data_IF_582049395056
#
_entry.id   IF_582049395056
#
_cell.length_a   1.000
_cell.length_b   1.000
_cell.length_c   1.000
_cell.angle_alpha   90.00
_cell.angle_beta   90.00
_cell.angle_gamma   90.00
#
_symmetry.space_group_name_H-M   'P 1'
#
loop_
_entity.id
_entity.type
_entity.pdbx_description
1 polymer ?
#
# COMPACT_ATOMS: atom_id res chain seq x y z
N UNK A 1 71.84 -22.93 -48.25
CA UNK A 1 70.89 -22.00 -49.17
C UNK A 1 69.16 -22.03 -48.56
N UNK A 2 68.68 -21.61 -47.67
CA UNK A 2 67.33 -21.27 -47.14
C UNK A 2 66.43 -20.98 -48.34
N UNK A 3 64.83 -21.35 -48.10
CA UNK A 3 63.56 -21.60 -48.75
C UNK A 3 63.45 -22.76 -49.35
N UNK A 4 61.53 -22.87 -48.95
CA UNK A 4 60.62 -21.90 -48.53
C UNK A 4 59.45 -22.94 -47.40
N UNK A 5 59.52 -21.92 -46.47
CA UNK A 5 58.39 -22.81 -45.11
C UNK A 5 56.88 -21.92 -46.07
N UNK A 6 55.80 -22.58 -45.98
CA UNK A 6 54.73 -22.22 -46.06
C UNK A 6 54.16 -22.09 -44.85
N UNK A 7 54.26 -20.99 -44.41
CA UNK A 7 53.49 -20.00 -43.41
C UNK A 7 51.94 -20.35 -43.31
N UNK A 8 51.48 -21.44 -42.54
CA UNK A 8 49.99 -21.56 -42.16
C UNK A 8 49.67 -20.64 -41.22
N UNK A 9 49.44 -19.41 -41.26
CA UNK A 9 48.59 -18.45 -40.48
C UNK A 9 47.61 -19.34 -39.58
N UNK A 10 47.71 -20.01 -38.29
CA UNK A 10 46.86 -20.25 -37.38
C UNK A 10 46.39 -18.55 -36.63
N UNK A 11 45.39 -18.15 -37.82
CA UNK A 11 44.20 -17.25 -36.99
C UNK A 11 44.10 -17.54 -36.03
N UNK A 12 44.59 -17.05 -34.81
CA UNK A 12 44.10 -17.11 -33.50
C UNK A 12 42.58 -16.73 -33.65
N UNK A 13 41.46 -17.59 -33.05
CA UNK A 13 40.07 -17.20 -33.09
C UNK A 13 40.22 -15.67 -32.31
N UNK A 14 40.19 -14.46 -33.20
CA UNK A 14 39.87 -13.28 -31.89
C UNK A 14 38.72 -13.97 -31.24
N UNK A 15 38.76 -13.65 -29.56
CA UNK A 15 37.96 -13.82 -28.84
C UNK A 15 36.96 -13.61 -28.97
N UNK A 16 35.70 -14.70 -29.38
CA UNK A 16 34.39 -14.12 -29.08
C UNK A 16 33.98 -13.85 -27.93
N UNK A 17 33.43 -12.43 -27.99
CA UNK A 17 32.19 -12.01 -26.70
C UNK A 17 31.07 -12.18 -27.23
N UNK A 18 31.19 -13.64 -26.55
CA UNK A 18 29.68 -15.13 -26.19
C UNK A 18 29.16 -15.10 -25.25
N UNK A 19 30.28 -14.50 -23.69
CA UNK A 19 30.09 -15.05 -22.47
C UNK A 19 28.95 -14.33 -21.73
N UNK A 20 28.81 -12.86 -21.94
CA UNK A 20 27.90 -11.97 -20.70
C UNK A 20 26.31 -12.38 -21.02
N UNK A 21 25.82 -13.72 -21.00
CA UNK A 21 24.24 -13.72 -21.29
C UNK A 21 24.07 -14.65 -20.11
N UNK A 22 24.87 -14.80 -19.05
CA UNK A 22 24.73 -15.93 -18.23
C UNK A 22 23.49 -15.43 -16.74
N UNK A 23 23.57 -14.64 -16.03
CA UNK A 23 22.56 -14.12 -15.34
C UNK A 23 21.70 -13.47 -15.60
N UNK A 24 21.80 -11.80 -16.04
CA UNK A 24 21.19 -11.00 -16.60
C UNK A 24 20.44 -11.51 -17.82
N UNK A 25 21.02 -12.51 -18.99
CA UNK A 25 19.79 -13.15 -19.94
C UNK A 25 18.80 -14.02 -19.05
N UNK A 26 18.98 -14.80 -18.87
CA UNK A 26 18.11 -15.75 -17.71
C UNK A 26 17.04 -14.86 -16.51
N UNK A 27 16.98 -13.94 -16.08
CA UNK A 27 16.21 -12.88 -15.53
C UNK A 27 15.98 -12.49 -16.38
N UNK A 28 16.04 -11.75 -17.49
CA UNK A 28 15.30 -10.99 -18.41
C UNK A 28 14.39 -12.34 -19.09
N UNK A 29 14.85 -13.42 -19.41
CA UNK A 29 14.22 -14.58 -20.35
C UNK A 29 12.69 -14.91 -19.13
N UNK A 30 12.84 -15.20 -17.73
CA UNK A 30 12.18 -15.06 -16.88
C UNK A 30 11.17 -14.00 -16.93
N UNK A 31 11.66 -12.47 -17.05
CA UNK A 31 10.46 -11.38 -17.20
C UNK A 31 10.03 -11.90 -18.11
N UNK A 32 10.18 -12.21 -19.31
CA UNK A 32 9.46 -11.97 -20.54
C UNK A 32 8.99 -13.51 -20.50
N UNK A 33 8.75 -14.60 -19.53
CA UNK A 33 7.96 -15.80 -19.32
C UNK A 33 6.45 -15.29 -19.43
N UNK A 34 5.37 -16.63 -20.21
CA UNK A 34 3.74 -16.32 -20.28
C UNK A 34 3.81 -15.73 -19.10
N UNK A 35 3.78 -16.92 -17.86
CA UNK A 35 3.16 -16.24 -16.09
C UNK A 35 3.67 -14.97 -16.04
N UNK A 36 5.15 -14.40 -16.11
CA UNK A 36 5.40 -13.38 -15.43
C UNK A 36 4.58 -12.27 -16.23
N UNK A 37 4.38 -12.32 -17.56
CA UNK A 37 3.52 -11.34 -18.85
C UNK A 37 2.29 -11.28 -18.10
N UNK A 38 1.52 -12.89 -17.50
CA UNK A 38 -0.21 -13.06 -17.13
C UNK A 38 0.22 -12.23 -15.71
N UNK A 39 0.48 -12.25 -15.36
CA UNK A 39 0.82 -11.59 -13.84
C UNK A 39 1.08 -10.10 -13.57
N UNK A 40 2.06 -9.34 -14.80
CA UNK A 40 2.11 -7.99 -14.68
C UNK A 40 0.15 -7.78 -16.00
N UNK A 41 -0.06 -8.25 -16.49
CA UNK A 41 -0.94 -7.82 -16.84
C UNK A 41 -2.40 -7.93 -15.96
N UNK A 42 -2.72 -9.03 -15.31
CA UNK A 42 -3.76 -8.98 -14.26
C UNK A 42 -3.35 -7.39 -12.90
N UNK A 43 -1.86 -7.82 -12.97
CA UNK A 43 -1.64 -6.46 -11.92
C UNK A 43 -2.24 -5.19 -12.41
N UNK A 44 -1.67 -4.60 -13.82
CA UNK A 44 -1.97 -3.74 -14.45
C UNK A 44 -3.72 -3.13 -14.87
N UNK A 45 -4.30 -4.31 -15.22
CA UNK A 45 -5.46 -4.34 -15.02
C UNK A 45 -6.56 -4.46 -14.17
N UNK A 46 -5.87 -5.29 -13.08
CA UNK A 46 -6.70 -5.15 -11.80
C UNK A 46 -6.42 -3.50 -11.15
N UNK A 47 -5.26 -3.00 -11.14
CA UNK A 47 -4.69 -2.15 -10.19
C UNK A 47 -5.66 -0.77 -10.70
N UNK A 48 -5.84 -0.71 -12.12
CA UNK A 48 -6.37 0.73 -12.99
C UNK A 48 -7.56 0.07 -13.25
N UNK A 49 -8.31 -0.65 -13.65
CA UNK A 49 -9.79 -0.84 -14.13
C UNK A 49 -10.48 -1.42 -12.75
N UNK A 50 -10.27 -2.51 -12.20
CA UNK A 50 -10.80 -3.33 -11.28
C UNK A 50 -11.09 -3.10 -10.34
N UNK A 51 -9.89 -2.25 -9.37
CA UNK A 51 -10.14 -1.68 -8.19
C UNK A 51 -10.89 -0.73 -8.21
N UNK A 52 -10.93 -0.03 -9.32
CA UNK A 52 -12.13 1.20 -9.27
C UNK A 52 -13.47 1.32 -9.70
N UNK A 53 -13.59 0.08 -10.59
CA UNK A 53 -14.93 -0.66 -11.00
C UNK A 53 -15.64 -1.26 -9.57
N UNK A 54 -14.81 -2.34 -8.83
CA UNK A 54 -15.06 -3.12 -7.84
C UNK A 54 -14.19 -2.90 -6.65
N UNK A 55 -13.99 -2.42 -5.88
CA UNK A 55 -13.19 -2.17 -4.61
C UNK A 55 -13.69 -3.75 -3.87
N UNK A 56 -12.34 -4.37 -3.31
CA UNK A 56 -12.70 -4.86 -2.47
C UNK A 56 -11.67 -6.26 -2.69
N UNK A 57 -11.86 -7.19 -1.15
CA UNK A 57 -10.90 -8.33 -1.12
C UNK A 57 -10.44 -9.25 -1.91
N UNK A 58 -11.15 -9.62 -3.06
CA UNK A 58 -10.95 -10.12 -4.17
C UNK A 58 -10.02 -9.66 -4.71
N UNK A 59 -9.83 -8.15 -5.58
CA UNK A 59 -9.00 -7.31 -6.43
C UNK A 59 -8.05 -7.25 -5.62
N UNK A 60 -7.95 -6.71 -3.98
CA UNK A 60 -6.42 -6.85 -3.31
C UNK A 60 -6.01 -8.40 -3.32
N UNK A 61 -6.41 -9.21 -2.93
CA UNK A 61 -5.59 -10.93 -3.35
C UNK A 61 -4.73 -10.99 -4.33
N UNK A 62 -5.88 -10.45 -5.87
CA UNK A 62 -5.26 -11.16 -6.96
C UNK A 62 -4.26 -10.10 -7.02
N UNK A 63 -4.21 -9.12 -6.39
CA UNK A 63 -2.81 -8.13 -6.75
C UNK A 63 -1.53 -8.54 -5.85
N UNK A 64 -2.03 -9.12 -5.01
CA UNK A 64 -0.71 -9.66 -4.09
C UNK A 64 -0.21 -11.18 -5.04
N UNK A 65 -1.30 -11.76 -5.21
CA UNK A 65 -0.95 -12.56 -6.63
C UNK A 65 0.15 -12.93 -7.19
N UNK A 66 -0.62 -12.22 -8.51
CA UNK A 66 0.15 -10.80 -9.46
C UNK A 66 1.62 -10.51 -9.15
N UNK A 67 1.61 -9.76 -8.01
CA UNK A 67 2.95 -8.88 -7.38
C UNK A 67 3.73 -10.08 -7.06
N UNK A 68 3.48 -11.10 -6.66
CA UNK A 68 4.33 -12.41 -6.39
C UNK A 68 5.11 -13.19 -7.37
N UNK A 69 3.95 -13.35 -8.69
CA UNK A 69 4.54 -13.88 -9.41
C UNK A 69 5.38 -12.63 -10.31
N UNK A 70 5.62 -11.53 -10.42
CA UNK A 70 6.41 -10.62 -11.21
C UNK A 70 7.22 -9.87 -10.56
N UNK A 71 7.50 -9.93 -9.10
CA UNK A 71 8.63 -9.25 -8.12
C UNK A 71 9.81 -9.93 -8.23
N UNK A 72 9.70 -11.27 -8.33
CA UNK A 72 11.11 -12.04 -8.13
C UNK A 72 11.62 -11.54 -9.31
N UNK A 73 11.14 -12.01 -10.83
CA UNK A 73 11.85 -11.80 -12.23
C UNK A 73 13.08 -10.20 -11.90
N UNK A 74 11.79 -9.41 -11.96
CA UNK A 74 12.64 -8.12 -11.57
C UNK A 74 13.55 -7.83 -10.98
N UNK A 75 12.87 -8.71 -9.44
CA UNK A 75 14.55 -8.16 -8.79
C UNK A 75 15.80 -8.92 -9.44
N UNK A 76 15.42 -10.30 -9.53
CA UNK A 76 16.51 -10.69 -10.32
C UNK A 76 17.44 -9.89 -10.94
N UNK A 77 16.80 -9.21 -11.90
CA UNK A 77 17.49 -7.97 -12.79
C UNK A 77 17.74 -7.56 -12.40
N UNK A 78 17.54 -6.79 -11.60
CA UNK A 78 18.23 -5.73 -10.73
C UNK A 78 19.42 -6.25 -9.84
N UNK A 79 19.16 -7.22 -9.02
CA UNK A 79 20.51 -8.01 -8.50
C UNK A 79 21.59 -8.55 -9.78
N UNK A 80 21.08 -8.90 -11.20
CA UNK A 80 22.25 -9.35 -11.50
C UNK A 80 23.15 -8.10 -12.67
N UNK A 81 22.15 -7.33 -12.85
CA UNK A 81 23.01 -5.67 -13.84
C UNK A 81 24.33 -5.51 -12.84
N UNK A 82 24.52 -5.17 -11.70
CA UNK A 82 25.77 -4.64 -10.87
C UNK A 82 26.62 -5.68 -10.31
N UNK A 83 26.46 -6.96 -10.53
CA UNK A 83 26.82 -8.49 -10.15
C UNK A 83 27.71 -8.87 -11.53
N UNK A 84 27.50 -7.98 -12.80
CA UNK A 84 28.14 -8.48 -13.87
C UNK A 84 28.33 -10.14 -14.65
N UNK A 85 27.11 -11.04 -14.24
CA UNK A 85 26.59 -11.52 -14.27
C UNK A 85 27.62 -12.82 -13.80
N UNK A 86 28.13 -12.90 -12.97
CA UNK A 86 29.06 -13.54 -11.95
C UNK A 86 28.14 -14.78 -11.05
N UNK A 87 26.80 -14.44 -11.18
CA UNK A 87 26.15 -14.85 -10.24
C UNK A 87 26.02 -16.42 -11.25
N UNK A 88 25.49 -17.67 -10.10
CA UNK A 88 24.64 -18.58 -11.10
C UNK A 88 23.33 -17.97 -11.20
N UNK A 89 22.15 -18.64 -12.22
CA UNK A 89 21.29 -18.38 -12.27
C UNK A 89 20.31 -19.21 -11.05
N UNK A 90 20.47 -20.61 -10.85
CA UNK A 90 19.89 -20.91 -9.82
C UNK A 90 19.59 -20.26 -8.76
N UNK A 91 20.85 -20.04 -7.91
CA UNK A 91 20.99 -19.21 -6.88
C UNK A 91 20.46 -18.00 -6.74
N UNK A 92 20.78 -17.20 -7.97
CA UNK A 92 19.92 -15.56 -8.21
C UNK A 92 18.52 -15.91 -8.10
N UNK A 93 18.54 -16.38 -8.64
CA UNK A 93 16.20 -16.92 -8.66
C UNK A 93 15.69 -17.35 -7.45
N UNK A 94 16.59 -18.23 -6.55
CA UNK A 94 15.87 -18.50 -5.41
C UNK A 94 16.46 -17.77 -4.34
N UNK A 95 17.46 -16.17 -4.84
CA UNK A 95 17.83 -15.68 -4.10
C UNK A 95 16.46 -14.39 -3.75
N UNK A 96 15.98 -13.83 -4.90
CA UNK A 96 15.08 -12.79 -5.41
C UNK A 96 13.87 -13.63 -4.97
N UNK A 97 13.15 -14.78 -5.14
CA UNK A 97 11.90 -15.41 -4.52
C UNK A 97 12.01 -15.51 -2.97
N UNK A 98 13.37 -15.77 -2.02
CA UNK A 98 12.96 -15.72 -1.03
C UNK A 98 13.03 -14.49 -0.35
N UNK A 99 13.94 -13.78 -0.81
CA UNK A 99 14.07 -11.84 -0.34
C UNK A 99 12.40 -10.99 -0.99
N UNK A 100 11.81 -11.40 -1.86
CA UNK A 100 10.40 -11.20 -1.90
C UNK A 100 9.21 -11.86 -1.04
N UNK A 101 9.72 -13.14 -0.97
CA UNK A 101 8.73 -13.60 0.12
C UNK A 101 9.19 -13.12 1.54
N UNK A 102 10.04 -13.04 1.96
CA UNK A 102 10.03 -12.71 3.18
C UNK A 102 10.02 -11.39 3.35
N UNK A 103 10.10 -10.41 2.45
CA UNK A 103 9.85 -9.03 2.64
C UNK A 103 8.12 -9.09 2.64
N UNK A 104 7.83 -9.44 1.85
CA UNK A 104 5.88 -9.88 2.06
C UNK A 104 5.53 -10.24 3.04
N UNK A 105 5.98 -11.32 3.65
CA UNK A 105 5.65 -12.06 4.84
C UNK A 105 5.50 -10.86 5.90
N UNK A 106 6.91 -10.43 5.95
CA UNK A 106 7.15 -8.94 7.23
C UNK A 106 5.96 -8.20 6.87
N UNK A 107 5.89 -7.83 5.98
CA UNK A 107 4.65 -6.51 5.73
C UNK A 107 3.08 -7.19 6.15
N UNK A 108 2.95 -8.25 5.56
CA UNK A 108 1.80 -8.46 6.11
C UNK A 108 1.03 -9.11 6.92
N UNK A 109 2.54 -9.21 7.83
CA UNK A 109 2.26 -10.68 8.84
C UNK A 109 1.99 -9.00 10.32
N UNK A 110 2.69 -7.97 9.85
CA UNK A 110 3.07 -6.99 11.36
C UNK A 110 2.67 -5.44 10.90
N UNK A 111 2.09 -4.97 11.88
CA UNK A 111 1.60 -3.77 11.55
C UNK A 111 2.93 -2.52 11.58
N UNK A 112 3.91 -2.83 12.30
CA UNK A 112 5.62 -2.05 12.09
C UNK A 112 6.14 -2.31 10.61
N UNK A 113 5.68 -3.83 10.18
CA UNK A 113 6.60 -4.07 8.67
C UNK A 113 5.47 -3.16 7.37
N UNK A 114 3.93 -3.23 7.50
CA UNK A 114 3.41 -2.38 6.85
C UNK A 114 3.19 -1.10 7.25
N UNK A 115 4.04 -0.30 8.29
CA UNK A 115 4.02 1.30 8.41
C UNK A 115 5.63 1.38 7.98
N UNK A 116 6.66 0.84 8.02
CA UNK A 116 7.73 0.95 7.18
C UNK A 116 7.93 0.61 5.59
N UNK A 117 6.83 -0.27 5.02
CA UNK A 117 6.85 -0.15 3.56
C UNK A 117 5.88 0.62 3.46
N UNK A 118 4.93 1.28 4.06
CA UNK A 118 4.24 2.48 3.48
C UNK A 118 5.00 3.37 3.33
N UNK A 119 5.80 4.28 4.81
CA UNK A 119 6.76 4.86 4.77
C UNK A 119 7.89 4.84 3.18
N UNK A 120 8.83 3.63 2.66
CA UNK A 120 9.49 3.59 1.81
C UNK A 120 9.02 3.76 0.65
N UNK A 121 7.80 3.36 0.53
CA UNK A 121 6.68 3.50 -0.96
C UNK A 121 6.24 4.46 -1.21
N UNK A 122 6.28 5.43 0.27
CA UNK A 122 5.69 7.11 -0.03
C UNK A 122 6.51 7.70 -0.55
N UNK A 123 8.10 7.64 -0.18
CA UNK A 123 9.20 8.16 -0.40
C UNK A 123 9.47 8.28 -2.07
N UNK A 124 9.38 6.82 -2.42
CA UNK A 124 9.77 6.39 -3.98
C UNK A 124 8.20 7.39 -4.47
N UNK A 125 7.47 6.69 -4.88
CA UNK A 125 6.43 6.88 -5.97
C UNK A 125 5.42 7.97 -5.42
N UNK A 126 5.91 8.97 -4.04
CA UNK A 126 4.46 9.43 -3.54
C UNK A 126 3.65 8.68 -2.90
N UNK A 127 2.72 9.40 -2.02
CA UNK A 127 2.33 8.55 -0.67
C UNK A 127 1.10 7.35 -0.83
N UNK A 128 1.70 6.17 -0.13
CA UNK A 128 1.14 5.04 -0.25
C UNK A 128 0.79 4.25 1.08
N UNK A 129 -0.23 3.11 1.06
CA UNK A 129 -0.95 2.94 2.92
C UNK A 129 -0.63 1.78 2.28
N UNK A 130 0.01 0.97 2.65
CA UNK A 130 0.07 -0.75 3.26
C UNK A 130 -0.62 -1.30 4.43
N UNK A 131 -0.92 -2.22 4.03
CA UNK A 131 -1.82 -2.61 5.08
C UNK A 131 -1.06 -4.39 5.87
N UNK A 132 -1.32 -4.48 6.90
CA UNK A 132 -0.84 -5.68 7.65
C UNK A 132 -2.17 -6.43 7.42
N UNK A 133 -2.28 -7.23 6.59
CA UNK A 133 -3.35 -8.96 6.62
C UNK A 133 -2.79 -9.80 6.47
N UNK A 134 -2.39 -10.46 7.99
CA UNK A 134 -2.27 -12.17 7.99
C UNK A 134 -2.78 -12.89 6.60
N UNK A 135 -3.92 -13.13 6.19
CA UNK A 135 -4.99 -13.68 5.77
C UNK A 135 -4.54 -13.71 3.73
N UNK A 136 -3.23 -12.43 3.78
CA UNK A 136 -2.55 -12.31 2.05
C UNK A 136 -1.41 -12.94 2.40
N UNK A 137 -0.84 -13.56 3.38
CA UNK A 137 0.14 -14.80 3.41
C UNK A 137 -0.47 -16.36 2.41
N UNK A 138 -1.46 -16.32 1.89
CA UNK A 138 -1.92 -17.39 1.12
C UNK A 138 -1.45 -17.23 -0.13
N UNK A 139 -1.29 -16.04 -0.52
CA UNK A 139 -0.47 -15.26 -1.57
C UNK A 139 0.96 -15.73 -1.86
N UNK A 140 1.51 -16.17 -0.90
CA UNK A 140 3.10 -17.18 -0.80
C UNK A 140 3.02 -18.03 -1.83
N UNK A 141 2.01 -18.98 -1.94
CA UNK A 141 1.68 -19.93 -2.99
C UNK A 141 2.18 -19.39 -4.22
N UNK A 142 1.98 -18.16 -4.51
CA UNK A 142 1.77 -17.58 -6.27
C UNK A 142 3.60 -18.26 -6.25
N UNK A 143 4.79 -17.70 -5.33
CA UNK A 143 6.14 -18.05 -5.39
C UNK A 143 6.54 -19.41 -5.97
N UNK A 144 5.50 -20.56 -5.95
CA UNK A 144 5.71 -21.70 -6.12
C UNK A 144 5.63 -21.36 -8.26
N UNK A 145 4.72 -20.98 -8.82
CA UNK A 145 4.77 -19.90 -10.11
C UNK A 145 5.81 -19.42 -10.66
N UNK A 146 6.29 -18.41 -9.90
CA UNK A 146 7.18 -18.06 -9.78
C UNK A 146 8.52 -18.56 -10.20
N UNK A 147 8.49 -19.58 -9.08
CA UNK A 147 9.86 -20.48 -9.35
C UNK A 147 10.01 -21.41 -10.43
N UNK A 148 8.65 -22.08 -10.79
CA UNK A 148 8.52 -22.92 -11.98
C UNK A 148 9.03 -22.15 -13.50
N UNK A 149 8.15 -20.55 -13.42
CA UNK A 149 8.55 -19.67 -14.51
C UNK A 149 10.40 -19.57 -14.79
N UNK A 150 10.96 -19.77 -13.27
CA UNK A 150 12.54 -19.25 -13.18
C UNK A 150 13.23 -20.30 -13.92
N UNK A 151 12.39 -21.63 -13.34
CA UNK A 151 13.37 -22.92 -13.52
C UNK A 151 13.28 -23.31 -15.10
N UNK A 152 11.80 -22.93 -15.79
CA UNK A 152 12.19 -22.87 -17.24
C UNK A 152 13.14 -22.18 -18.15
N UNK A 153 12.97 -21.08 -17.54
CA UNK A 153 14.43 -20.05 -18.17
C UNK A 153 15.77 -20.16 -17.62
N UNK A 154 16.11 -21.07 -17.05
CA UNK A 154 17.36 -21.24 -16.90
C UNK A 154 17.65 -22.39 -17.56
N UNK A 155 18.89 -22.09 -18.11
CA UNK A 155 19.72 -23.13 -19.27
C UNK A 155 19.61 -24.69 -18.18
N UNK A 156 19.33 -25.72 -18.93
CA UNK A 156 19.94 -26.76 -18.35
C UNK A 156 21.92 -26.86 -18.41
N UNK A 157 22.46 -26.98 -17.05
CA UNK A 157 23.49 -27.42 -17.09
C UNK A 157 24.18 -28.82 -17.98
N UNK A 158 24.50 -29.04 -18.93
CA UNK A 158 24.48 -30.27 -19.73
C UNK A 158 24.50 -30.76 -20.89
N UNK A 159 24.09 -29.90 -21.87
CA UNK A 159 23.70 -30.19 -23.54
C UNK A 159 25.05 -29.60 -24.24
N UNK A 160 26.26 -30.34 -23.96
CA UNK A 160 27.19 -30.33 -24.91
C UNK A 160 27.40 -31.72 -25.34
N UNK A 161 26.57 -32.16 -26.27
CA UNK A 161 26.45 -33.76 -26.91
C UNK A 161 26.35 -33.37 -28.30
N UNK A 162 26.95 -33.77 -29.20
CA UNK A 162 26.75 -34.27 -30.01
C UNK A 162 25.58 -35.20 -30.69
N UNK A 163 25.12 -34.70 -31.77
CA UNK A 163 23.62 -34.86 -32.74
C UNK A 163 22.92 -34.71 -32.86
N UNK A 164 22.59 -34.85 -34.20
CA UNK A 164 21.47 -34.16 -35.04
C UNK A 164 20.25 -35.24 -34.95
N UNK A 165 19.75 -34.50 -33.95
CA UNK A 165 18.36 -35.08 -34.10
C UNK A 165 17.80 -34.50 -32.60
N UNK A 166 16.32 -33.28 -33.03
CA UNK A 166 15.23 -33.11 -31.92
C UNK A 166 15.49 -32.16 -31.19
N UNK A 167 15.93 -30.50 -31.33
CA UNK A 167 14.53 -29.87 -30.69
C UNK A 167 15.44 -28.55 -31.22
N UNK A 168 15.08 -28.44 -32.79
CA UNK A 168 15.38 -27.13 -33.09
C UNK A 168 14.42 -25.82 -32.67
N UNK A 169 13.15 -25.92 -31.59
CA UNK A 169 12.13 -25.18 -30.96
C UNK A 169 12.51 -24.26 -29.86
N UNK A 170 13.73 -25.07 -29.15
CA UNK A 170 13.58 -23.45 -28.09
C UNK A 170 14.28 -22.64 -27.90
N UNK A 171 15.49 -22.84 -28.87
CA UNK A 171 16.46 -21.70 -28.67
C UNK A 171 16.10 -20.20 -29.06
N UNK A 172 14.47 -20.37 -30.21
CA UNK A 172 14.13 -19.46 -30.66
C UNK A 172 13.34 -18.50 -29.96
N UNK A 173 12.41 -19.32 -29.15
CA UNK A 173 11.26 -18.93 -27.87
C UNK A 173 12.33 -18.25 -26.69
N UNK A 174 13.34 -18.44 -26.32
CA UNK A 174 14.02 -18.38 -25.31
C UNK A 174 14.74 -16.47 -25.66
N UNK A 175 15.23 -17.10 -26.89
CA UNK A 175 15.81 -15.48 -27.48
C UNK A 175 14.31 -14.43 -27.71
N UNK A 176 13.08 -15.15 -27.99
CA UNK A 176 12.10 -14.41 -27.99
C UNK A 176 12.03 -13.28 -26.62
N UNK A 177 11.46 -14.43 -25.85
CA UNK A 177 11.42 -14.12 -24.02
C UNK A 177 12.50 -13.04 -23.53
N UNK A 178 13.84 -13.25 -23.97
CA UNK A 178 14.53 -12.06 -23.12
C UNK A 178 13.99 -10.99 -24.15
N UNK A 179 13.80 -10.91 -25.50
CA UNK A 179 13.75 -9.57 -25.80
C UNK A 179 12.69 -9.02 -25.89
N UNK A 180 11.64 -9.54 -25.04
CA UNK A 180 10.62 -9.38 -24.20
C UNK A 180 10.51 -8.95 -22.87
N UNK A 181 11.17 -9.55 -22.23
CA UNK A 181 11.84 -8.92 -21.22
C UNK A 181 12.30 -7.68 -20.95
N UNK A 182 13.09 -7.47 -21.75
CA UNK A 182 13.98 -5.60 -22.12
C UNK A 182 12.62 -4.84 -22.12
N UNK A 183 11.52 -4.80 -22.80
CA UNK A 183 11.04 -4.23 -23.45
C UNK A 183 9.37 -4.18 -22.21
N UNK A 184 9.79 -5.06 -21.47
CA UNK A 184 9.00 -5.32 -20.16
C UNK A 184 9.59 -4.58 -19.00
N UNK A 185 10.75 -4.41 -18.53
CA UNK A 185 11.44 -3.78 -17.41
C UNK A 185 10.67 -2.31 -17.00
N UNK A 186 10.21 -1.75 -18.08
CA UNK A 186 9.53 -0.47 -17.88
C UNK A 186 8.29 -0.32 -17.10
N UNK A 187 7.03 -0.76 -17.88
CA UNK A 187 5.52 -1.65 -17.30
C UNK A 187 5.88 -2.22 -16.14
N UNK A 188 6.69 -3.67 -16.31
CA UNK A 188 7.12 -4.02 -14.54
C UNK A 188 7.22 -3.05 -13.93
N UNK A 189 8.20 -2.18 -14.05
CA UNK A 189 8.67 -0.90 -12.47
C UNK A 189 7.41 -0.45 -12.16
N UNK A 190 6.93 0.47 -13.43
CA UNK A 190 5.26 0.82 -13.50
C UNK A 190 4.51 0.21 -12.97
N UNK A 191 3.98 -1.15 -12.90
CA UNK A 191 2.78 -1.84 -12.29
C UNK A 191 3.47 -1.89 -10.95
N UNK A 192 4.19 -2.15 -10.66
CA UNK A 192 4.85 -2.59 -8.69
C UNK A 192 4.74 -1.56 -8.35
N UNK A 193 5.31 -0.32 -9.11
CA UNK A 193 5.47 0.88 -8.18
C UNK A 193 3.43 1.89 -8.30
N UNK A 194 2.81 1.09 -8.97
CA UNK A 194 1.59 1.86 -9.61
C UNK A 194 0.37 1.28 -8.08
N UNK A 195 0.17 1.61 -7.21
CA UNK A 195 -0.24 1.54 -6.32
C UNK A 195 -1.80 2.39 -6.27
N UNK A 196 -2.93 1.85 -6.32
CA UNK A 196 -4.27 2.64 -6.65
C UNK A 196 -4.23 3.48 -5.28
N UNK A 197 -4.97 4.38 -5.64
CA UNK A 197 -4.45 5.95 -4.01
C UNK A 197 -5.50 5.25 -3.12
N UNK A 198 -5.12 4.86 -2.02
CA UNK A 198 -5.95 4.70 -1.00
C UNK A 198 -7.63 5.02 -0.86
N UNK A 199 -8.40 4.54 -0.55
CA UNK A 199 -9.82 4.47 -0.31
C UNK A 199 -9.61 5.64 1.37
N UNK A 200 -9.42 6.82 1.16
CA UNK A 200 -9.54 8.18 2.49
C UNK A 200 -10.82 7.90 3.01
N UNK A 201 -10.76 7.25 4.09
CA UNK A 201 -12.01 8.23 4.76
C UNK A 201 -12.17 9.46 5.49
N UNK A 202 -13.21 10.00 5.39
CA UNK A 202 -12.63 11.79 5.73
C UNK A 202 -14.25 11.85 6.06
N UNK A 203 -14.99 12.71 7.15
CA UNK A 203 -15.46 12.83 8.08
C UNK A 203 -15.66 15.13 7.64
N UNK A 204 -16.72 14.67 6.33
CA UNK A 204 -16.70 15.90 5.67
C UNK A 204 -17.67 16.66 5.98
N UNK A 205 -19.14 16.03 6.20
CA UNK A 205 -20.34 16.62 6.31
C UNK A 205 -21.37 15.88 7.53
N UNK A 206 -21.85 16.13 8.68
CA UNK A 206 -22.49 15.66 9.32
C UNK A 206 -23.68 16.96 9.21
N UNK A 207 -25.31 15.84 9.50
CA UNK A 207 -26.42 16.11 9.82
C UNK A 207 -27.13 15.60 10.21
N UNK A 208 -28.11 16.22 10.95
CA UNK A 208 -29.72 15.62 11.58
C UNK A 208 -30.74 15.56 10.93
N UNK A 209 -31.69 14.27 10.67
CA UNK A 209 -32.83 14.37 9.64
C UNK A 209 -33.90 14.76 10.58
N UNK A 210 -35.24 15.03 9.96
CA UNK A 210 -36.25 15.30 10.14
C UNK A 210 -36.96 13.76 11.30
N UNK A 211 -36.33 12.31 10.95
CA UNK A 211 -36.86 11.21 11.63
C UNK A 211 -35.49 11.45 12.77
N UNK A 212 -34.98 11.91 13.22
CA UNK A 212 -33.67 11.93 13.97
C UNK A 212 -32.56 11.26 13.57
N UNK A 213 -32.56 10.94 12.73
CA UNK A 213 -31.21 9.49 12.10
C UNK A 213 -30.31 10.67 11.98
N UNK A 214 -28.79 10.67 12.69
CA UNK A 214 -27.77 11.77 12.13
C UNK A 214 -27.07 10.69 11.31
N UNK A 215 -26.53 11.67 10.25
CA UNK A 215 -26.13 11.33 8.64
C UNK A 215 -24.76 11.74 8.69
N UNK A 216 -23.57 11.10 8.58
CA UNK A 216 -22.26 11.35 8.41
C UNK A 216 -21.46 11.11 6.65
N UNK A 217 -21.07 11.90 6.32
CA UNK A 217 -20.70 11.57 4.77
C UNK A 217 -19.01 11.35 5.05
N UNK A 218 -18.90 9.94 5.23
CA UNK A 218 -17.53 9.47 5.40
C UNK A 218 -16.43 8.94 4.89
N UNK A 219 -16.37 9.19 3.57
CA UNK A 219 -15.13 9.21 2.18
C UNK A 219 -15.64 9.87 1.06
N UNK A 220 -14.28 9.85 0.38
CA UNK A 220 -13.86 10.99 -0.63
C UNK A 220 -14.88 10.24 -1.71
N UNK A 221 -15.89 9.37 -1.76
CA UNK A 221 -16.80 8.79 -2.58
C UNK A 221 -17.93 9.32 -1.90
N UNK A 222 -17.96 9.58 -0.91
CA UNK A 222 -19.49 9.77 -0.41
C UNK A 222 -20.03 8.59 0.19
N UNK A 223 -19.66 7.67 0.56
CA UNK A 223 -20.08 6.78 1.60
C UNK A 223 -21.27 7.39 2.94
N UNK A 224 -21.85 6.79 3.19
CA UNK A 224 -22.28 7.05 4.34
C UNK A 224 -22.18 6.34 5.92
N UNK A 225 -22.31 7.47 6.98
CA UNK A 225 -22.56 6.31 8.55
C UNK A 225 -23.58 6.97 9.02
N UNK A 226 -24.16 6.05 9.53
CA UNK A 226 -25.43 6.59 10.26
C UNK A 226 -25.82 6.01 11.93
N UNK A 227 -26.53 7.22 12.60
CA UNK A 227 -26.41 6.96 13.94
C UNK A 227 -27.98 7.48 14.27
N UNK A 228 -28.66 6.46 15.10
CA UNK A 228 -30.26 6.79 15.48
C UNK A 228 -29.99 6.86 16.63
N UNK A 229 -29.00 6.47 17.97
CA UNK A 229 -28.96 6.68 19.53
C UNK A 229 -28.49 7.74 19.87
N UNK A 230 -28.58 8.79 18.90
CA UNK A 230 -27.21 9.86 19.43
C UNK A 230 -25.60 10.07 19.19
N UNK A 231 -25.14 9.10 18.41
CA UNK A 231 -23.89 8.98 18.27
C UNK A 231 -23.15 8.16 18.85
N UNK A 232 -23.53 7.01 20.01
CA UNK A 232 -23.64 6.12 20.46
C UNK A 232 -22.90 4.92 19.41
N UNK A 233 -23.78 4.45 19.01
CA UNK A 233 -23.55 3.40 17.76
C UNK A 233 -23.88 3.57 16.23
N UNK A 234 -22.70 3.51 15.32
CA UNK A 234 -22.62 3.93 14.22
C UNK A 234 -22.76 2.76 12.83
N UNK A 235 -23.46 2.85 11.89
CA UNK A 235 -23.34 1.71 11.04
C UNK A 235 -23.51 2.54 9.71
N UNK A 236 -22.75 1.93 8.67
CA UNK A 236 -22.25 2.05 7.42
C UNK A 236 -23.49 2.12 6.69
N UNK A 237 -23.55 2.84 5.91
CA UNK A 237 -25.12 2.90 4.82
C UNK A 237 -24.52 2.90 3.83
N UNK A 238 -25.55 2.17 2.34
CA UNK A 238 -25.11 2.58 1.03
C UNK A 238 -25.52 3.71 0.45
N UNK A 239 -24.38 4.24 -0.12
CA UNK A 239 -24.56 5.49 -0.78
C UNK A 239 -25.58 5.97 -1.36
N UNK A 240 -25.93 6.80 -0.95
CA UNK A 240 -27.49 7.66 -1.44
C UNK A 240 -27.01 8.63 -2.41
N UNK A 241 -26.89 7.71 -4.02
CA UNK A 241 -26.43 8.85 -4.91
C UNK A 241 -25.96 10.07 -5.04
N UNK A 242 -25.92 10.86 -5.68
CA UNK A 242 -25.06 12.32 -6.07
C UNK A 242 -25.91 13.02 -5.06
N UNK A 243 -26.90 12.87 -4.60
CA UNK A 243 -27.09 14.33 -3.21
C UNK A 243 -26.49 14.64 -2.80
N UNK A 244 -25.58 13.90 -1.93
CA UNK A 244 -24.61 13.97 -0.60
C UNK A 244 -23.47 14.38 -1.23
N UNK A 245 -22.91 13.96 -2.62
CA UNK A 245 -21.77 14.44 -3.47
C UNK A 245 -21.40 16.00 -3.04
N UNK A 246 -23.06 16.97 -2.78
CA UNK A 246 -23.15 18.36 -2.78
C UNK A 246 -23.53 18.80 -1.53
N UNK A 247 -23.40 18.05 -0.62
CA UNK A 247 -23.79 18.70 0.85
C UNK A 247 -22.70 19.83 1.25
N UNK A 248 -22.66 20.72 1.45
CA UNK A 248 -22.12 22.17 2.21
C UNK A 248 -22.27 21.92 3.58
N UNK A 249 -20.95 22.02 4.10
CA UNK A 249 -20.81 21.41 5.84
C UNK A 249 -21.26 22.59 6.21
N UNK A 250 -21.73 22.30 7.58
CA UNK A 250 -22.41 23.27 8.30
C UNK A 250 -21.76 23.36 9.40
N UNK A 251 -21.54 24.81 9.28
CA UNK A 251 -19.76 25.29 10.22
C UNK A 251 -20.51 25.69 11.61
N UNK A 252 -22.36 26.08 11.74
CA UNK A 252 -23.00 25.92 12.93
C UNK A 252 -23.78 25.55 13.27
N UNK A 253 -24.37 25.39 14.13
CA UNK A 253 -26.04 24.90 14.51
C UNK A 253 -26.39 25.61 15.85
N UNK A 254 -27.48 25.44 16.07
CA UNK A 254 -28.24 25.66 17.04
C UNK A 254 -29.26 24.43 18.22
N UNK A 255 -29.61 24.24 19.33
CA UNK A 255 -30.13 23.13 19.77
C UNK A 255 -31.59 23.52 19.46
N UNK A 256 -32.85 22.90 18.92
CA UNK A 256 -33.64 22.73 18.72
C UNK A 256 -34.53 23.68 19.85
N UNK A 257 -35.74 24.35 19.60
CA UNK A 257 -36.38 24.68 20.23
C UNK A 257 -35.58 25.97 21.44
N UNK A 258 -33.88 25.95 21.34
CA UNK A 258 -33.30 26.78 22.06
C UNK A 258 -32.40 27.55 21.15
N UNK A 259 -32.90 28.71 20.22
CA UNK A 259 -31.91 29.66 19.27
C UNK A 259 -31.15 30.48 20.13
N UNK A 260 -31.06 30.46 21.08
CA UNK A 260 -29.89 31.16 21.74
C UNK A 260 -28.64 30.28 22.37
N UNK A 261 -28.75 29.04 22.12
CA UNK A 261 -27.99 28.03 22.40
C UNK A 261 -27.65 27.57 21.05
N UNK A 262 -26.21 27.79 20.89
CA UNK A 262 -25.24 27.11 19.66
C UNK A 262 -24.10 26.50 19.56
N UNK A 263 -23.97 26.49 18.52
CA UNK A 263 -22.23 25.38 18.49
C UNK A 263 -21.49 25.40 17.18
N UNK A 264 -20.37 26.21 17.23
CA UNK A 264 -19.47 26.76 15.95
C UNK A 264 -18.19 25.90 16.05
N UNK A 265 -18.21 25.21 14.60
CA UNK A 265 -16.48 24.55 14.63
C UNK A 265 -15.39 25.72 14.40
N UNK A 266 -14.24 25.72 14.73
CA UNK A 266 -13.03 26.83 14.52
C UNK A 266 -12.23 26.72 13.18
N UNK A 267 -12.39 27.68 12.47
CA UNK A 267 -11.56 27.93 11.20
C UNK A 267 -10.19 27.36 11.11
N UNK A 268 -9.95 26.28 10.57
CA UNK A 268 -9.10 24.97 10.30
C UNK A 268 -8.30 24.62 11.66
N UNK A 269 -9.20 24.51 12.88
CA UNK A 269 -8.91 24.04 13.79
C UNK A 269 -9.69 22.77 14.43
N UNK A 270 -9.24 21.41 15.31
CA UNK A 270 -9.94 20.72 15.97
C UNK A 270 -10.32 21.29 16.62
N UNK A 271 -11.58 22.25 16.61
CA UNK A 271 -12.01 23.10 17.84
C UNK A 271 -13.64 23.48 17.79
N UNK A 272 -14.57 23.03 18.56
CA UNK A 272 -15.87 23.81 18.48
C UNK A 272 -16.22 25.06 19.55
N UNK A 273 -16.90 25.90 19.71
CA UNK A 273 -17.08 26.73 20.53
C UNK A 273 -18.42 27.17 20.51
N UNK A 274 -18.83 27.10 22.11
CA UNK A 274 -20.63 27.09 22.17
C UNK A 274 -20.65 28.44 22.79
N UNK A 275 -22.14 29.01 22.01
CA UNK A 275 -22.71 30.26 22.52
C UNK A 275 -23.79 30.26 23.52
N UNK A 276 -24.20 31.08 24.06
CA UNK A 276 -25.64 30.50 25.38
C UNK A 276 -26.55 32.22 24.73
N UNK A 277 -26.03 33.18 24.53
CA UNK A 277 -26.88 34.49 24.02
C UNK A 277 -26.95 34.73 22.52
N UNK A 278 -27.10 33.72 21.72
CA UNK A 278 -27.65 33.73 20.06
C UNK A 278 -26.13 34.15 19.49
N UNK A 279 -25.23 33.59 19.77
CA UNK A 279 -23.59 34.32 19.42
C UNK A 279 -23.02 35.41 19.24
N UNK A 280 -23.21 35.66 20.43
CA UNK A 280 -22.74 37.08 21.05
C UNK A 280 -21.48 36.90 21.30
N UNK A 281 -20.95 35.74 22.36
CA UNK A 281 -20.25 35.25 23.24
C UNK A 281 -20.51 34.43 22.42
N UNK A 282 -18.72 33.70 23.02
CA UNK A 282 -18.15 32.15 22.45
C UNK A 282 -17.26 31.84 23.53
N UNK A 283 -17.48 30.68 23.78
CA UNK A 283 -16.82 29.94 24.35
C UNK A 283 -15.95 28.49 24.45
N UNK A 284 -15.14 28.38 24.39
CA UNK A 284 -14.24 26.61 24.09
C UNK A 284 -15.03 25.51 24.57
N UNK A 285 -15.28 24.72 24.32
CA UNK A 285 -16.08 23.21 24.64
C UNK A 285 -15.64 22.11 24.39
N UNK A 286 -14.75 22.40 23.29
CA UNK A 286 -14.07 21.42 22.66
C UNK A 286 -12.98 21.34 22.10
N UNK A 287 -11.43 21.14 21.98
CA UNK A 287 -10.51 21.24 21.32
C UNK A 287 -9.31 20.26 21.36
N UNK A 288 -8.89 19.84 19.99
CA UNK A 288 -7.05 19.47 19.92
C UNK A 288 -6.11 20.58 20.52
N UNK A 289 -5.08 20.42 21.38
CA UNK A 289 -3.97 21.73 20.95
C UNK A 289 -3.50 21.70 19.70
N UNK A 290 -3.29 22.93 19.75
CA UNK A 290 -2.71 23.22 18.24
C UNK A 290 -1.07 22.13 17.78
N UNK A 291 -0.42 22.19 19.04
CA UNK A 291 0.72 21.30 18.68
C UNK A 291 0.64 19.76 18.56
N UNK A 292 -0.79 18.89 19.27
CA UNK A 292 -1.06 17.97 18.87
C UNK A 292 -1.66 17.68 17.34
N UNK A 293 -2.64 18.98 16.95
CA UNK A 293 -3.32 19.14 16.08
C UNK A 293 -2.17 18.65 14.55
N UNK A 294 -1.15 19.92 14.93
CA UNK A 294 0.34 19.48 13.61
C UNK A 294 0.65 18.16 13.82
N UNK A 295 0.83 17.57 15.16
CA UNK A 295 1.55 16.38 14.94
C UNK A 295 0.53 15.39 14.30
N UNK A 296 -0.93 15.45 14.29
CA UNK A 296 -1.97 14.54 13.58
C UNK A 296 -1.56 14.93 12.01
N UNK A 297 -1.46 15.98 11.60
CA UNK A 297 -1.35 16.60 10.51
C UNK A 297 0.34 16.20 9.68
N UNK A 298 1.12 16.23 10.09
CA UNK A 298 2.60 16.22 10.21
C UNK A 298 2.77 14.74 9.96
N UNK A 299 3.00 13.69 11.34
CA UNK A 299 3.27 12.87 11.65
C UNK A 299 2.42 11.83 11.57
N UNK A 300 1.06 11.61 11.19
CA UNK A 300 -0.02 10.61 10.98
C UNK A 300 -0.53 10.73 9.96
N UNK A 301 -1.04 11.84 9.25
CA UNK A 301 -1.45 12.21 8.02
C UNK A 301 -0.90 12.72 6.76
N UNK A 302 0.23 12.44 6.91
CA UNK A 302 1.46 12.54 5.85
C UNK A 302 1.16 13.76 5.04
N UNK A 303 0.59 14.98 5.01
CA UNK A 303 0.64 16.23 4.13
C UNK A 303 -0.20 16.32 3.33
N UNK A 304 -0.72 15.46 3.20
CA UNK A 304 -2.22 15.14 2.16
C UNK A 304 -3.22 16.60 2.57
N UNK A 305 -3.06 17.86 2.32
CA UNK A 305 -3.57 19.13 2.22
C UNK A 305 -4.65 19.15 3.67
N UNK A 306 -3.77 19.34 4.88
CA UNK A 306 -4.55 19.96 6.25
C UNK A 306 -5.62 19.54 6.32
N UNK A 307 -6.36 18.49 6.26
CA UNK A 307 -7.75 17.45 6.54
C UNK A 307 -7.76 17.06 8.16
N UNK A 308 -7.04 17.98 9.07
CA UNK A 308 -7.80 17.74 10.34
C UNK A 308 -7.78 18.64 11.36
N UNK A 309 -8.89 18.99 11.17
CA UNK A 309 -9.87 20.41 11.41
C UNK A 309 -11.45 19.83 11.10
N UNK A 310 -12.11 20.39 12.18
CA UNK A 310 -13.36 20.39 12.24
C UNK A 310 -14.19 20.93 11.26
N UNK A 311 -14.72 20.33 10.09
CA UNK A 311 -15.78 20.63 9.28
C UNK A 311 -17.11 20.71 9.01
N UNK A 312 -17.90 20.12 9.75
CA UNK A 312 -19.29 20.46 10.39
C UNK A 312 -19.84 19.77 11.68
N UNK A 313 -20.70 21.00 11.95
CA UNK A 313 -21.71 20.39 13.14
C UNK A 313 -22.59 20.26 13.29
N UNK A 314 -23.41 19.37 13.98
CA UNK A 314 -25.32 19.65 13.93
C UNK A 314 -25.50 18.81 15.39
N UNK A 315 -26.81 19.19 15.61
CA UNK A 315 -26.89 19.17 17.15
C UNK A 315 -28.48 19.00 16.94
N UNK A 316 -28.90 17.54 18.15
CA UNK A 316 -29.80 16.74 17.89
C UNK A 316 -30.64 17.12 19.28
N UNK A 317 -31.70 17.73 19.81
CA UNK A 317 -32.62 17.35 20.77
C UNK A 317 -32.93 15.56 21.19
N UNK A 318 -32.53 15.74 22.49
CA UNK A 318 -33.32 14.29 22.86
C UNK A 318 -34.42 14.01 23.71
N UNK A 319 -35.07 12.74 23.30
CA UNK A 319 -36.42 12.87 24.10
C UNK A 319 -36.52 13.08 25.35
N UNK A 320 -35.28 12.73 26.48
CA UNK A 320 -34.84 12.87 27.60
C UNK A 320 -34.36 13.91 28.06
N UNK A 321 -34.90 15.44 27.16
CA UNK A 321 -33.85 16.59 27.80
C UNK A 321 -33.01 16.54 27.09
N UNK A 322 -32.09 17.67 26.85
CA UNK A 322 -31.15 17.94 26.49
C UNK A 322 -30.51 17.88 25.22
N UNK A 323 -29.43 17.31 24.60
CA UNK A 323 -28.80 17.75 23.23
C UNK A 323 -27.76 17.14 23.21
N UNK A 324 -27.34 16.17 21.72
CA UNK A 324 -26.35 16.29 21.32
C UNK A 324 -25.33 16.68 20.52
N UNK A 325 -24.21 16.78 20.66
CA UNK A 325 -23.32 17.39 19.47
C UNK A 325 -23.01 16.58 18.34
N UNK A 326 -22.69 16.98 17.27
CA UNK A 326 -21.71 15.50 16.43
C UNK A 326 -21.02 16.79 15.48
N UNK A 327 -19.68 16.39 15.44
CA UNK A 327 -18.79 16.90 14.51
C UNK A 327 -18.10 16.30 13.91
N UNK A 328 -17.73 16.76 12.60
CA UNK A 328 -17.48 16.24 11.46
C UNK A 328 -15.53 16.72 11.50
N UNK A 329 -14.53 15.72 11.71
CA UNK A 329 -13.58 16.34 12.16
C UNK A 329 -12.58 15.87 11.01
N UNK A 330 -13.26 15.83 9.86
CA UNK A 330 -12.74 15.34 8.39
C UNK A 330 -11.21 13.79 8.90
N UNK A 331 -10.25 13.66 8.62
CA UNK A 331 -9.45 12.58 8.62
C UNK A 331 -9.48 12.27 10.13
N UNK A 332 -9.68 13.12 10.90
CA UNK A 332 -9.73 12.88 12.56
C UNK A 332 -10.86 11.85 13.22
N UNK A 333 -11.93 11.69 12.29
CA UNK A 333 -13.34 11.05 12.05
C UNK A 333 -14.08 12.02 13.19
N UNK A 334 -14.57 11.37 13.98
CA UNK A 334 -15.84 12.09 15.19
C UNK A 334 -15.63 12.53 15.79
N UNK A 335 -16.04 14.05 16.88
CA UNK A 335 -16.04 14.42 17.92
C UNK A 335 -17.68 14.49 18.42
N UNK A 336 -18.26 13.39 19.42
CA UNK A 336 -19.73 13.38 19.76
C UNK A 336 -19.59 14.22 21.21
N UNK A 337 -20.61 15.16 21.22
CA UNK A 337 -20.97 15.21 22.85
C UNK A 337 -22.41 14.69 23.42
N UNK A 338 -22.13 13.74 24.41
CA UNK A 338 -23.52 13.07 24.80
C UNK A 338 -24.41 14.63 25.68
N UNK A 339 -25.60 13.79 26.05
CA UNK A 339 -26.20 15.14 26.97
C UNK A 339 -25.68 15.54 27.94
N UNK A 340 -24.95 14.91 28.88
CA UNK A 340 -24.10 15.24 30.01
C UNK A 340 -23.10 15.82 29.83
N UNK A 341 -22.78 15.70 28.66
CA UNK A 341 -21.61 17.35 28.10
C UNK A 341 -19.92 16.60 27.65
N UNK A 342 -20.27 15.09 28.25
CA UNK A 342 -19.25 14.57 27.65
C UNK A 342 -18.61 14.24 26.75
N UNK A 343 -17.91 14.50 26.25
CA UNK A 343 -16.83 14.87 24.59
C UNK A 343 -16.44 13.43 24.55
N UNK A 344 -16.77 12.59 23.32
CA UNK A 344 -16.06 11.37 23.04
C UNK A 344 -15.26 11.90 21.57
N UNK A 345 -14.04 11.07 21.16
CA UNK A 345 -13.42 11.52 19.91
C UNK A 345 -13.22 10.07 19.30
N UNK A 346 -13.53 9.72 18.39
CA UNK A 346 -14.19 8.51 17.04
C UNK A 346 -13.25 8.29 16.33
N UNK A 347 -12.37 7.79 15.87
CA UNK A 347 -11.68 7.25 14.76
C UNK A 347 -12.40 6.36 13.89
N UNK A 348 -11.87 5.99 12.47
CA UNK A 348 -12.37 5.21 11.28
C UNK A 348 -11.61 4.03 11.96
N UNK A 349 -13.19 3.29 11.84
CA UNK A 349 -12.16 1.47 11.91
C UNK A 349 -11.81 1.47 10.22
N UNK A 350 -11.50 -0.15 10.30
CA UNK A 350 -10.98 -0.81 8.74
C UNK A 350 -12.69 -0.84 8.20
N UNK A 351 -12.57 -0.45 6.73
CA UNK A 351 -13.73 -0.70 6.50
C UNK A 351 -14.53 -2.07 6.03
N UNK A 352 -13.71 -2.72 6.12
CA UNK A 352 -14.29 -3.84 6.74
C UNK A 352 -14.94 -4.45 7.97
N UNK A 353 -14.51 -3.65 9.05
CA UNK A 353 -14.95 -3.31 10.58
C UNK A 353 -16.21 -3.27 10.45
N UNK A 354 -17.42 -4.49 10.78
CA UNK A 354 -19.18 -3.64 11.26
C UNK A 354 -19.33 -2.16 11.78
N UNK A 355 -18.43 -2.17 12.92
CA UNK A 355 -18.38 -0.86 13.54
C UNK A 355 -17.75 0.25 12.59
N UNK A 356 -17.98 1.27 12.00
CA UNK A 356 -17.42 2.09 10.88
C UNK A 356 -16.83 3.34 11.98
N UNK A 357 -16.95 3.46 13.17
CA UNK A 357 -16.38 4.84 14.25
C UNK A 357 -15.74 4.09 15.68
N UNK A 358 -14.87 4.01 16.14
CA UNK A 358 -15.03 3.79 17.42
C UNK A 358 -13.88 5.01 17.98
N UNK A 359 -14.05 4.27 19.68
CA UNK A 359 -12.69 5.22 20.33
C UNK A 359 -11.72 5.01 20.06
N UNK A 360 -10.97 3.52 20.17
CA UNK A 360 -10.15 2.29 20.20
C UNK A 360 -9.73 3.12 18.78
N UNK A 361 -9.98 3.37 17.79
CA UNK A 361 -9.38 3.92 16.20
C UNK A 361 -8.81 5.16 16.23
N UNK A 362 -9.35 6.16 17.15
CA UNK A 362 -9.43 7.11 17.43
C UNK A 362 -7.70 7.06 17.36
N UNK A 363 -6.71 7.74 16.40
CA UNK A 363 -5.38 8.13 16.44
C UNK A 363 -5.29 8.59 17.80
N UNK A 364 -4.34 8.19 18.59
CA UNK A 364 -3.59 8.44 20.08
C UNK A 364 -2.84 9.38 19.83
N UNK A 365 -3.66 10.96 20.69
CA UNK A 365 -3.03 12.00 20.78
C UNK A 365 -1.09 11.76 21.49
N UNK A 366 -0.85 10.65 21.83
CA UNK A 366 0.06 10.94 22.48
C UNK A 366 1.63 10.31 21.43
N UNK A 367 2.55 10.96 21.71
CA UNK A 367 3.94 10.70 21.04
C UNK A 367 4.71 9.03 21.40
N UNK A 368 4.78 8.00 20.41
CA UNK A 368 5.46 7.56 20.61
C UNK A 368 7.05 7.08 20.49
N UNK A 369 7.87 6.92 20.85
CA UNK A 369 9.21 7.56 21.63
C UNK A 369 9.96 6.95 19.59
N UNK A 370 10.77 7.71 18.98
CA UNK A 370 10.96 7.43 17.78
C UNK A 370 12.37 6.37 17.83
N UNK A 371 12.95 6.52 19.46
CA UNK A 371 13.60 4.90 19.62
C UNK A 371 12.67 3.41 19.33
N UNK A 372 11.57 2.96 19.76
CA UNK A 372 11.36 1.65 19.62
C UNK A 372 10.97 1.80 17.55
N UNK A 373 10.86 2.65 17.29
CA UNK A 373 10.76 2.50 15.27
C UNK A 373 12.03 2.18 14.80
N UNK A 374 13.59 2.87 15.02
CA UNK A 374 14.71 2.44 14.78
C UNK A 374 15.05 0.70 14.99
N UNK A 375 14.77 0.44 16.42
CA UNK A 375 14.62 -0.92 16.29
C UNK A 375 14.15 -2.10 15.66
N UNK A 376 13.31 -2.13 15.24
CA UNK A 376 12.37 -2.66 13.91
C UNK A 376 12.86 -2.50 12.89
N UNK A 377 13.39 -1.17 12.55
CA UNK A 377 13.62 -0.74 11.05
C UNK A 377 14.96 -1.88 10.97
N UNK A 378 15.94 -1.67 12.07
CA UNK A 378 17.23 -2.68 11.71
C UNK A 378 17.04 -4.13 11.72
N UNK A 379 15.85 -4.91 11.97
CA UNK A 379 15.28 -6.30 12.50
C UNK A 379 15.06 -6.71 11.03
N UNK A 380 13.99 -5.87 10.61
CA UNK A 380 13.76 -6.21 9.27
C UNK A 380 14.47 -5.74 8.05
N UNK A 381 15.27 -5.42 8.07
CA UNK A 381 16.31 -5.01 6.86
C UNK A 381 17.06 -5.92 7.16
N UNK A 382 18.07 -6.35 8.57
CA UNK A 382 18.73 -7.35 8.81
C UNK A 382 18.21 -8.77 8.29
N UNK A 383 16.83 -9.38 8.40
CA UNK A 383 15.88 -10.09 8.53
C UNK A 383 15.87 -10.33 7.29
N UNK A 384 15.40 -9.49 6.14
CA UNK A 384 15.56 -9.09 4.56
C UNK A 384 16.62 -9.85 3.69
N UNK A 385 17.99 -9.46 4.59
CA UNK A 385 19.17 -9.46 3.53
C UNK A 385 20.09 -10.86 3.91
N UNK A 386 19.76 -11.41 5.20
CA UNK A 386 20.47 -12.14 5.69
C UNK A 386 20.34 -13.55 4.85
N UNK A 387 19.03 -14.19 4.25
CA UNK A 387 19.05 -15.23 3.36
C UNK A 387 19.96 -15.29 2.06
N UNK A 388 20.08 -13.59 1.39
CA UNK A 388 20.68 -13.54 0.03
C UNK A 388 22.62 -13.19 0.77
N UNK A 389 22.84 -12.79 1.21
CA UNK A 389 24.17 -12.57 1.99
C UNK A 389 24.40 -14.10 2.68
N UNK A 390 24.09 -15.17 3.47
CA UNK A 390 24.53 -16.25 3.69
C UNK A 390 24.57 -17.52 2.32
N UNK A 391 23.81 -17.23 1.65
CA UNK A 391 23.36 -17.48 0.34
C UNK A 391 25.01 -17.70 -0.74
N UNK A 392 24.89 -16.39 -0.66
CA UNK A 392 26.35 -16.06 -0.98
C UNK A 392 27.55 -16.59 -0.76
N UNK A 393 27.67 -16.23 0.68
CA UNK A 393 29.29 -16.56 1.25
C UNK A 393 29.80 -17.77 1.47
N UNK A 394 28.20 -18.74 1.82
CA UNK A 394 28.31 -19.90 1.96
C UNK A 394 29.04 -21.04 1.02
N UNK A 395 28.74 -20.58 -0.24
CA UNK A 395 29.47 -21.12 -1.23
C UNK A 395 30.88 -20.63 -1.92
N UNK A 396 31.39 -19.49 -1.48
CA UNK A 396 32.74 -19.22 -1.50
C UNK A 396 33.93 -20.01 -0.56
N UNK A 397 33.22 -20.63 0.71
CA UNK A 397 33.85 -21.54 1.06
C UNK A 397 34.63 -22.76 0.90
N UNK A 398 33.57 -23.11 -0.35
CA UNK A 398 33.47 -24.37 -0.51
C UNK A 398 34.65 -25.08 -2.05
N UNK A 399 34.97 -23.78 -2.36
CA UNK A 399 36.08 -23.87 -3.02
C UNK A 399 37.78 -23.52 -2.99
N UNK A 400 38.13 -23.94 -2.14
CA UNK A 400 40.00 -23.99 -2.17
C UNK A 400 40.18 -24.57 -3.88
#
# INVERSE_FOLDING_TARGET
>A
MPGIDRNVERRTPLGGVSGRRGAVGAALEWLGHPVTVAGLAVLLVNDHVLKQAWPGPVTGKLSDFAGLVLAPPLLAVLMALPLGGRVRERPLAAGAILTVGAAFAAVKASEDGAALASWAWSALVGPSGVRADPTDLVALTALLAAWWAARDSIPAAGGQGDGAGGRRGGGASRRAFGRRGVLLVPPAVLAVTATAAPLLMDASHVEVRDDGEIVLVADTYGGLVTSRDGGVTWARKEALGETWRRAVPRTRACVPDEPAHCYRVGEQRLRVTESRDGGRTWTTVWEISPQRQRYLVEEVYDGYGAYAYSASVAVQARPGGGHVVVVANRRDGVAVRDTAGTWRRLGFTDEKDPVPLSAEAATPLERHSPFQRATFIAAGVAAALAPAFAIMTWRRRRHP
#
